data_IF_911914510713
#
_entry.id   IF_911914510713
#
_cell.length_a   1.000
_cell.length_b   1.000
_cell.length_c   1.000
_cell.angle_alpha   90.00
_cell.angle_beta   90.00
_cell.angle_gamma   90.00
#
_symmetry.space_group_name_H-M   'P 1'
#
loop_
_entity.id
_entity.type
_entity.pdbx_description
1 polymer ?
#
# COMPACT_ATOMS: atom_id res chain seq x y z
N UNK A 1 9.31 -2.36 6.70
CA UNK A 1 7.87 -2.44 6.82
C UNK A 1 7.77 -3.95 5.96
N UNK A 2 7.48 -5.03 6.52
CA UNK A 2 6.78 -5.08 4.99
C UNK A 2 5.46 -5.14 4.46
N UNK A 3 5.64 -5.17 2.97
CA UNK A 3 4.59 -5.22 1.98
C UNK A 3 3.18 -5.72 2.59
N UNK A 4 3.39 -6.49 3.43
CA UNK A 4 1.77 -7.11 4.35
C UNK A 4 1.47 -6.23 5.32
N UNK A 5 2.64 -5.47 5.82
CA UNK A 5 2.41 -5.09 6.51
C UNK A 5 2.05 -3.49 6.14
N UNK A 6 2.26 -2.88 5.58
CA UNK A 6 1.85 -1.61 4.48
C UNK A 6 0.63 -1.44 3.81
N UNK A 7 0.38 -3.22 3.28
CA UNK A 7 -1.64 -3.47 2.56
C UNK A 7 -2.31 -2.77 3.70
N UNK A 8 -1.95 -3.57 5.18
CA UNK A 8 -3.05 -4.01 6.43
C UNK A 8 -2.68 -2.54 6.64
N UNK A 9 -1.31 -1.33 6.87
CA UNK A 9 -1.89 -0.07 7.25
C UNK A 9 -2.57 0.88 5.87
N UNK A 10 -1.97 0.77 5.48
CA UNK A 10 -3.05 1.76 4.16
C UNK A 10 -4.81 1.56 4.69
N UNK A 11 -4.93 0.23 4.53
CA UNK A 11 -6.42 -0.42 4.13
C UNK A 11 -7.02 0.68 5.68
N UNK A 12 -6.29 0.42 6.61
CA UNK A 12 -6.90 1.30 8.02
C UNK A 12 -6.28 2.51 7.73
N UNK A 13 -5.80 3.67 7.35
CA UNK A 13 -5.76 4.61 7.10
C UNK A 13 -7.06 5.20 5.72
N UNK A 14 -7.00 4.21 4.96
CA UNK A 14 -8.32 4.68 4.32
C UNK A 14 -9.70 4.57 5.19
N UNK A 15 -9.85 3.70 6.10
CA UNK A 15 -10.94 3.89 6.75
C UNK A 15 -10.83 4.82 7.81
N UNK A 16 -10.00 5.11 8.58
CA UNK A 16 -9.71 6.61 9.36
C UNK A 16 -10.01 7.01 8.46
N UNK A 17 -9.48 7.68 7.05
CA UNK A 17 -10.11 8.67 6.52
C UNK A 17 -11.30 8.75 5.44
N UNK A 18 -12.06 7.60 5.45
CA UNK A 18 -13.29 7.24 4.85
C UNK A 18 -12.97 7.37 3.22
N UNK A 19 -11.90 6.59 2.89
CA UNK A 19 -11.36 6.56 1.57
C UNK A 19 -11.35 5.23 1.16
N UNK A 20 -11.86 5.20 -0.12
CA UNK A 20 -11.81 3.64 -1.01
C UNK A 20 -10.66 3.03 -0.38
N UNK A 21 -10.88 1.52 -0.39
CA UNK A 21 -9.80 1.15 -0.02
C UNK A 21 -10.50 -0.18 -1.18
N UNK A 22 -8.84 -0.56 -2.19
CA UNK A 22 -9.02 -2.04 -2.19
C UNK A 22 -7.54 -2.81 -2.94
N UNK A 23 -7.76 -4.12 -2.48
CA UNK A 23 -6.30 -4.85 -2.82
C UNK A 23 -7.03 -5.65 -4.20
N UNK A 24 -6.42 -5.52 -5.01
CA UNK A 24 -5.92 -6.97 -6.28
C UNK A 24 -5.20 -7.64 -6.39
N UNK A 25 -5.34 -8.80 -6.09
CA UNK A 25 -4.13 -9.75 -5.99
C UNK A 25 -3.80 -10.02 -7.77
N UNK A 26 -2.76 -10.44 -7.82
CA UNK A 26 -2.30 -10.80 -9.49
C UNK A 26 -3.17 -11.95 -10.10
N UNK A 27 -3.91 -11.60 -11.34
CA UNK A 27 -4.42 -12.70 -11.74
C UNK A 27 -3.24 -13.33 -12.99
N UNK A 28 -3.07 -14.51 -12.79
CA UNK A 28 -2.19 -15.34 -13.50
C UNK A 28 -0.81 -14.95 -12.98
N UNK A 29 0.53 -15.01 -13.43
CA UNK A 29 1.70 -15.04 -13.29
C UNK A 29 2.36 -13.89 -12.26
N UNK A 30 2.99 -14.71 -11.41
CA UNK A 30 3.84 -13.52 -10.07
C UNK A 30 3.02 -12.89 -8.86
N UNK A 31 3.64 -12.65 -8.23
CA UNK A 31 2.73 -11.92 -7.00
C UNK A 31 2.82 -10.88 -7.05
N UNK A 32 2.42 -9.78 -8.24
CA UNK A 32 2.11 -8.03 -8.02
C UNK A 32 0.80 -8.45 -7.83
N UNK A 33 0.35 -7.41 -7.15
CA UNK A 33 -1.07 -6.82 -6.83
C UNK A 33 -0.97 -5.62 -6.70
N UNK A 34 -2.14 -5.04 -7.21
CA UNK A 34 -2.46 -3.39 -7.09
C UNK A 34 -3.20 -2.88 -5.98
N UNK A 35 -2.85 -2.32 -4.94
CA UNK A 35 -3.05 -1.65 -3.95
C UNK A 35 -3.93 -0.06 -4.55
N UNK A 36 -5.39 0.10 -4.28
CA UNK A 36 -5.70 1.23 -4.89
C UNK A 36 -6.30 1.77 -3.30
N UNK A 37 -6.10 3.17 -3.10
CA UNK A 37 -6.36 4.08 -2.47
C UNK A 37 -6.96 5.52 -2.36
N UNK A 38 -8.11 5.31 -2.44
CA UNK A 38 -9.05 6.69 -3.28
C UNK A 38 -8.89 6.50 -4.47
N UNK A 39 -8.22 7.90 -5.21
CA UNK A 39 -8.50 7.39 -6.65
C UNK A 39 -6.84 7.49 -7.19
N UNK A 40 -5.95 6.98 -5.86
CA UNK A 40 -4.91 6.32 -6.24
C UNK A 40 -4.11 4.98 -6.35
N UNK A 41 -3.22 4.81 -6.69
CA UNK A 41 -2.84 3.37 -6.83
C UNK A 41 -1.74 3.06 -7.27
N UNK A 42 -0.92 1.90 -6.41
CA UNK A 42 0.27 1.62 -6.53
C UNK A 42 0.67 0.12 -6.07
N UNK A 43 1.23 -0.62 -6.62
CA UNK A 43 1.75 -1.81 -7.44
C UNK A 43 2.49 -2.23 -5.99
N UNK A 44 2.21 -3.55 -5.54
CA UNK A 44 3.06 -4.37 -4.53
C UNK A 44 3.56 -5.49 -4.79
N UNK A 45 4.41 -5.94 -5.54
CA UNK A 45 5.41 -7.07 -6.25
C UNK A 45 5.06 -8.27 -4.98
N UNK A 46 5.71 -8.24 -3.69
CA UNK A 46 5.86 -9.88 -2.99
C UNK A 46 5.13 -9.37 -1.27
N UNK A 47 3.87 -10.02 -0.95
CA UNK A 47 3.93 -9.35 0.34
C UNK A 47 4.27 -9.87 1.72
N UNK A 48 5.51 -10.66 1.22
CA UNK A 48 6.49 -10.88 2.23
C UNK A 48 7.65 -10.33 2.15
N UNK A 49 7.82 -9.79 0.98
CA UNK A 49 8.97 -8.38 1.37
C UNK A 49 9.29 -7.74 2.05
N UNK A 50 10.25 -7.65 2.75
CA UNK A 50 10.83 -6.30 3.11
C UNK A 50 10.67 -4.72 2.35
N UNK A 51 10.36 -3.89 2.47
CA UNK A 51 10.32 -2.62 1.75
C UNK A 51 11.54 -1.81 1.83
N UNK A 52 12.24 -1.42 1.33
CA UNK A 52 12.95 -0.65 1.97
C UNK A 52 12.77 1.08 1.80
N UNK A 53 13.78 2.07 2.44
CA UNK A 53 12.70 3.27 3.06
C UNK A 53 12.48 3.93 1.48
N UNK A 54 13.46 3.91 0.47
CA UNK A 54 13.20 4.73 -0.57
C UNK A 54 11.59 3.72 -1.51
N UNK A 55 12.03 2.77 -1.47
CA UNK A 55 10.70 2.57 -2.53
C UNK A 55 9.33 2.43 -1.24
N UNK A 56 9.74 2.31 0.12
CA UNK A 56 8.38 2.74 0.91
C UNK A 56 7.72 4.34 0.66
N UNK A 57 9.07 5.36 0.49
CA UNK A 57 8.53 6.79 0.29
C UNK A 57 8.16 6.37 -1.25
N UNK A 58 8.55 6.55 -2.12
CA UNK A 58 8.20 5.95 -3.76
C UNK A 58 6.40 5.61 -3.84
N UNK A 59 6.07 4.29 -3.12
CA UNK A 59 4.72 4.09 -2.88
C UNK A 59 3.32 5.15 -2.05
N UNK A 60 4.28 5.58 -1.34
CA UNK A 60 3.23 6.67 0.06
C UNK A 60 3.10 7.85 -1.64
N UNK A 61 4.51 7.99 -1.66
CA UNK A 61 3.89 9.03 -3.30
C UNK A 61 2.54 9.11 -4.11
N UNK A 62 2.86 8.23 -4.38
CA UNK A 62 1.58 7.22 -5.62
C UNK A 62 0.52 7.25 -4.72
N UNK A 63 0.54 7.05 -3.71
CA UNK A 63 -1.22 6.96 -3.09
C UNK A 63 -1.34 8.12 -2.14
N UNK A 64 -0.12 9.41 -2.81
CA UNK A 64 -0.85 10.62 -1.79
C UNK A 64 -0.45 11.16 -0.93
N UNK A 65 0.12 10.03 -0.03
CA UNK A 65 0.01 9.89 1.30
C UNK A 65 2.05 9.80 1.41
N UNK A 66 1.91 10.32 2.70
CA UNK A 66 3.05 10.02 3.77
C UNK A 66 3.65 8.91 4.58
N UNK A 67 4.85 8.69 5.16
CA UNK A 67 5.18 7.43 5.59
C UNK A 67 4.41 7.56 7.08
N UNK A 68 4.69 9.26 7.82
CA UNK A 68 3.97 9.64 8.89
C UNK A 68 2.74 9.03 9.15
N UNK A 69 1.49 9.53 7.70
CA UNK A 69 0.63 8.58 7.78
C UNK A 69 0.45 7.45 8.26
N UNK A 70 1.06 6.51 8.06
CA UNK A 70 0.97 5.28 8.46
C UNK A 70 1.59 4.90 9.78
N UNK A 71 2.24 5.60 10.09
CA UNK A 71 2.41 5.82 11.96
C UNK A 71 1.75 5.58 12.55
N UNK A 72 0.03 6.40 12.44
CA UNK A 72 -0.70 6.85 13.57
C UNK A 72 -1.93 6.30 13.20
N UNK A 73 -1.78 5.04 12.46
CA UNK A 73 -3.08 4.24 12.27
C UNK A 73 -2.54 2.43 12.71
#
# INVERSE_FOLDING_TARGET
MKASEFKRKVSKLAKARGVAFHWDPKHGKGSHGTLTFGDNLTTLKDLKKELGIGLLDSMCADLGIHRKDLNNV
#
